data_IF_481479392176
#
_entry.id   IF_481479392176
#
_cell.length_a   1.000
_cell.length_b   1.000
_cell.length_c   1.000
_cell.angle_alpha   90.00
_cell.angle_beta   90.00
_cell.angle_gamma   90.00
#
_symmetry.space_group_name_H-M   'P 1'
#
loop_
_entity.id
_entity.type
_entity.pdbx_description
1 polymer ?
#
# COMPACT_ATOMS: atom_id res chain seq x y z
N UNK A 1 -19.33 -9.21 21.92
CA UNK A 1 -17.80 -8.64 21.36
C UNK A 1 -18.71 -7.18 21.68
N UNK A 2 -18.26 -5.91 22.65
CA UNK A 2 -19.23 -4.96 22.54
C UNK A 2 -18.30 -3.81 22.02
N UNK A 3 -18.56 -3.29 20.54
CA UNK A 3 -17.79 -2.42 19.75
C UNK A 3 -18.23 -1.13 20.62
N UNK A 4 -16.52 -0.73 21.26
CA UNK A 4 -16.59 0.88 21.11
C UNK A 4 -16.94 1.63 20.29
N UNK A 5 -18.35 2.93 20.55
CA UNK A 5 -18.21 3.52 19.48
C UNK A 5 -17.44 4.86 19.45
N UNK A 6 -17.14 4.82 18.03
CA UNK A 6 -15.77 5.61 18.16
C UNK A 6 -16.28 7.37 18.86
N UNK A 7 -15.65 7.47 19.58
CA UNK A 7 -16.03 8.56 20.57
C UNK A 7 -16.01 9.97 19.49
N UNK A 8 -16.80 11.09 18.79
CA UNK A 8 -16.67 12.19 18.34
C UNK A 8 -15.66 13.29 18.71
N UNK A 9 -15.04 13.18 19.87
CA UNK A 9 -14.22 13.79 20.66
C UNK A 9 -13.06 13.36 20.07
N UNK A 10 -12.28 13.47 19.30
CA UNK A 10 -11.06 13.02 18.58
C UNK A 10 -10.43 14.32 18.30
N UNK A 11 -10.08 15.75 19.14
CA UNK A 11 -9.58 17.03 19.25
C UNK A 11 -8.47 16.75 17.89
N UNK A 12 -8.66 17.78 16.65
CA UNK A 12 -7.49 17.51 15.60
C UNK A 12 -6.42 18.14 16.52
N UNK A 13 -5.56 17.22 16.58
CA UNK A 13 -4.23 16.83 16.96
C UNK A 13 -2.86 16.87 16.08
N UNK A 14 -1.87 17.84 16.61
CA UNK A 14 -0.64 17.39 15.23
C UNK A 14 0.06 15.74 16.02
N UNK A 15 0.28 15.38 14.80
CA UNK A 15 0.76 14.30 14.73
C UNK A 15 2.09 14.08 15.31
N UNK A 16 3.11 15.09 15.26
CA UNK A 16 4.26 15.56 15.50
C UNK A 16 4.53 16.20 17.00
N UNK A 17 4.75 15.07 17.95
CA UNK A 17 3.98 15.53 19.55
C UNK A 17 5.67 16.97 19.75
N UNK A 18 5.36 17.88 20.46
CA UNK A 18 6.19 18.54 21.08
C UNK A 18 7.69 18.10 21.55
N UNK A 19 8.65 17.68 20.66
CA UNK A 19 9.59 17.16 22.02
C UNK A 19 10.31 17.20 23.44
N UNK A 20 9.54 18.51 23.89
CA UNK A 20 10.37 19.23 25.08
C UNK A 20 9.09 18.96 25.96
N UNK A 21 7.92 18.42 25.51
CA UNK A 21 6.78 18.22 26.31
C UNK A 21 6.73 16.22 26.89
N UNK A 22 7.69 15.55 26.05
CA UNK A 22 8.34 13.85 26.12
C UNK A 22 8.90 13.68 26.89
N UNK A 23 8.91 12.40 27.45
CA UNK A 23 10.06 11.54 28.26
C UNK A 23 11.30 11.76 27.05
N UNK A 24 12.66 11.97 28.46
CA UNK A 24 13.85 12.13 27.82
C UNK A 24 13.98 11.14 26.61
N UNK A 25 13.50 10.01 26.75
CA UNK A 25 14.04 9.25 25.68
C UNK A 25 13.33 8.87 24.40
N UNK A 26 12.22 9.98 24.71
CA UNK A 26 10.73 9.82 23.62
C UNK A 26 11.59 11.30 22.79
N UNK A 27 11.46 11.90 23.63
CA UNK A 27 12.23 13.31 23.06
C UNK A 27 13.42 12.46 21.69
N UNK A 28 14.50 12.23 22.45
CA UNK A 28 15.95 11.72 22.00
C UNK A 28 15.07 10.90 20.65
N UNK A 29 14.08 9.94 20.90
CA UNK A 29 13.31 9.22 19.53
C UNK A 29 13.32 9.48 18.34
N UNK A 30 12.68 11.45 18.69
CA UNK A 30 12.55 12.26 17.66
C UNK A 30 13.95 13.12 17.27
N UNK A 31 14.26 13.36 17.83
CA UNK A 31 15.22 14.38 18.13
C UNK A 31 16.90 14.25 17.47
N UNK A 32 17.18 12.96 17.86
CA UNK A 32 18.57 12.73 17.68
C UNK A 32 18.93 11.80 16.23
N UNK A 33 20.02 12.49 15.59
CA UNK A 33 20.07 12.17 14.48
C UNK A 33 20.69 10.53 14.13
N UNK A 34 19.82 9.68 14.03
CA UNK A 34 19.75 8.01 14.32
C UNK A 34 19.28 8.08 12.48
N UNK A 35 20.13 6.49 11.58
CA UNK A 35 19.42 6.19 10.42
C UNK A 35 18.73 4.75 10.50
N UNK A 36 17.80 4.64 10.01
CA UNK A 36 16.90 3.65 10.49
C UNK A 36 17.47 2.47 9.17
N UNK A 37 17.65 1.01 8.97
CA UNK A 37 17.62 0.21 7.58
C UNK A 37 16.93 -0.75 7.82
N UNK A 38 16.19 -1.06 7.15
CA UNK A 38 15.04 -2.68 6.74
C UNK A 38 15.75 -3.73 7.24
N UNK A 39 15.88 -4.86 7.40
CA UNK A 39 16.56 -5.83 7.32
C UNK A 39 15.32 -6.68 6.87
N UNK A 40 15.34 -8.37 6.87
CA UNK A 40 14.78 -9.32 6.78
C UNK A 40 13.51 -9.58 7.52
N UNK A 41 12.50 -9.67 7.48
CA UNK A 41 10.62 -9.96 8.11
C UNK A 41 10.97 -8.76 9.29
N UNK A 42 10.95 -8.79 10.44
CA UNK A 42 10.82 -8.00 11.14
C UNK A 42 11.97 -7.17 11.88
N UNK A 43 12.77 -6.98 11.57
CA UNK A 43 14.02 -6.32 12.36
C UNK A 43 14.63 -5.37 11.36
N UNK A 44 15.51 -4.33 12.52
CA UNK A 44 15.83 -3.29 11.82
C UNK A 44 17.10 -2.67 12.57
N UNK A 45 18.00 -2.45 11.87
CA UNK A 45 19.21 -1.89 12.15
C UNK A 45 19.21 -0.45 12.39
N UNK A 46 19.76 0.03 13.86
CA UNK A 46 19.54 1.40 13.86
C UNK A 46 20.95 2.23 14.57
N UNK A 47 21.31 3.26 13.07
CA UNK A 47 22.28 3.82 13.75
C UNK A 47 22.30 4.87 14.21
N UNK A 48 22.82 4.69 15.59
CA UNK A 48 22.70 5.79 16.38
C UNK A 48 23.87 7.16 16.16
N UNK A 49 23.36 8.50 16.64
CA UNK A 49 24.00 9.59 16.47
C UNK A 49 25.38 9.28 17.17
N UNK A 50 25.60 8.43 17.99
CA UNK A 50 27.29 7.93 18.26
C UNK A 50 27.98 7.09 17.52
N UNK A 51 27.16 6.72 16.42
CA UNK A 51 27.77 5.65 15.55
C UNK A 51 27.68 4.41 15.73
N UNK A 52 27.12 4.06 17.12
CA UNK A 52 26.63 2.51 17.61
C UNK A 52 26.20 1.93 16.73
N UNK A 53 25.61 0.88 16.37
CA UNK A 53 24.57 0.05 15.51
C UNK A 53 23.52 -0.96 16.60
N UNK A 54 22.55 -0.91 16.59
CA UNK A 54 21.89 -1.73 17.14
C UNK A 54 20.33 -2.48 16.25
N UNK A 55 20.36 -3.78 16.76
CA UNK A 55 19.20 -4.74 16.27
C UNK A 55 17.76 -4.28 17.17
N UNK A 56 16.61 -3.70 16.13
CA UNK A 56 15.57 -4.25 16.79
C UNK A 56 14.92 -4.88 16.39
N UNK A 57 14.04 -5.67 16.78
CA UNK A 57 12.93 -6.76 16.63
C UNK A 57 11.75 -6.29 16.76
N UNK A 58 10.78 -6.02 15.61
CA UNK A 58 9.17 -5.36 16.01
C UNK A 58 8.28 -6.41 16.88
N UNK A 59 8.24 -7.68 16.21
CA UNK A 59 8.19 -8.65 16.00
C UNK A 59 7.97 -9.42 17.82
N UNK A 60 9.20 -9.03 18.34
CA UNK A 60 9.80 -9.42 19.43
C UNK A 60 9.73 -7.96 20.63
N UNK A 61 9.19 -7.45 19.91
CA UNK A 61 9.22 -5.99 20.84
C UNK A 61 11.12 -5.64 21.33
N UNK A 62 12.03 -6.39 20.95
CA UNK A 62 13.36 -6.22 21.14
C UNK A 62 14.46 -5.46 20.70
N UNK A 63 15.13 -5.15 21.51
CA UNK A 63 16.48 -4.07 20.88
C UNK A 63 17.82 -4.98 21.39
N UNK A 64 18.81 -4.93 20.59
CA UNK A 64 20.32 -5.29 21.45
C UNK A 64 20.94 -4.10 22.06
N UNK A 65 20.10 -3.09 22.45
CA UNK A 65 21.03 -1.84 23.21
C UNK A 65 21.18 -1.99 24.52
N UNK A 66 21.87 -1.79 25.06
CA UNK A 66 21.83 -1.86 26.88
C UNK A 66 20.74 -1.44 27.58
N UNK A 67 20.56 -0.59 27.19
CA UNK A 67 19.03 0.02 27.78
C UNK A 67 18.06 -1.23 27.60
N UNK A 68 17.45 -1.63 26.34
CA UNK A 68 16.90 -3.35 26.42
C UNK A 68 17.60 -4.04 27.10
N UNK A 69 18.28 -4.47 26.77
CA UNK A 69 18.74 -5.64 27.37
C UNK A 69 19.17 -5.81 28.66
N UNK A 70 19.20 -4.98 29.52
CA UNK A 70 20.00 -4.66 31.03
C UNK A 70 18.46 -4.45 31.61
N UNK A 71 17.77 -3.53 31.12
CA UNK A 71 16.78 -2.69 31.77
C UNK A 71 15.67 -2.88 31.69
N UNK A 72 15.23 -4.14 30.19
CA UNK A 72 13.71 -4.07 29.71
C UNK A 72 12.94 -2.96 29.30
N UNK A 73 13.64 -1.76 29.42
CA UNK A 73 12.94 -0.86 28.72
C UNK A 73 12.67 -0.97 27.45
N UNK A 74 11.25 0.14 26.79
CA UNK A 74 11.09 0.67 25.85
C UNK A 74 12.38 1.42 25.46
N UNK A 75 13.37 1.25 24.46
CA UNK A 75 14.31 2.26 24.36
C UNK A 75 14.07 2.97 23.32
N UNK A 76 14.81 4.61 22.66
CA UNK A 76 14.82 5.50 22.11
C UNK A 76 14.54 4.56 20.34
N UNK A 77 15.27 3.87 20.03
CA UNK A 77 15.65 2.94 18.95
C UNK A 77 14.08 1.78 18.56
N UNK A 78 13.78 1.75 19.44
CA UNK A 78 12.07 1.13 18.95
C UNK A 78 11.33 2.25 18.93
N UNK A 79 11.54 2.79 19.51
CA UNK A 79 10.60 4.35 19.12
C UNK A 79 11.10 5.08 18.11
N UNK A 80 11.87 5.16 17.39
CA UNK A 80 13.07 5.69 16.13
C UNK A 80 12.24 4.51 14.78
N UNK A 81 12.22 3.06 15.17
CA UNK A 81 11.88 2.07 14.03
C UNK A 81 10.51 2.50 14.05
N UNK A 82 9.12 2.71 14.57
CA UNK A 82 7.91 2.80 15.08
C UNK A 82 7.56 4.48 14.23
N UNK A 83 8.65 5.68 14.46
CA UNK A 83 8.62 6.60 13.64
C UNK A 83 8.46 7.04 12.07
N UNK A 84 9.76 6.27 12.18
CA UNK A 84 10.44 6.12 10.86
C UNK A 84 9.53 5.12 9.35
N UNK A 85 8.49 4.21 10.32
CA UNK A 85 7.55 3.49 9.66
C UNK A 85 6.24 4.23 9.42
N UNK A 86 5.59 4.91 10.26
CA UNK A 86 5.00 5.68 9.86
C UNK A 86 4.84 7.21 9.56
N UNK A 87 6.36 7.72 9.38
CA UNK A 87 6.29 8.63 7.99
C UNK A 87 6.50 8.23 6.72
N UNK A 88 6.72 6.78 6.74
CA UNK A 88 6.54 5.29 5.63
C UNK A 88 7.87 5.89 4.67
N UNK A 89 8.76 6.19 5.77
CA UNK A 89 10.35 6.33 5.24
C UNK A 89 10.89 5.26 4.86
N UNK A 90 10.58 4.42 5.88
CA UNK A 90 10.99 2.18 5.77
C UNK A 90 9.78 2.18 6.33
N UNK A 91 10.07 0.87 5.48
CA UNK A 91 8.87 -0.13 5.20
C UNK A 91 8.70 -1.01 6.58
N UNK A 92 7.16 -1.24 7.24
CA UNK A 92 6.93 -1.88 7.97
C UNK A 92 7.27 -3.39 7.96
N UNK A 93 7.11 -4.54 9.38
CA UNK A 93 7.73 -5.96 9.17
C UNK A 93 6.80 -6.42 7.77
N UNK A 94 7.62 -7.34 7.17
CA UNK A 94 7.40 -8.16 5.82
C UNK A 94 7.17 -7.51 5.29
N UNK A 95 7.05 -6.08 4.62
CA UNK A 95 7.24 -5.15 3.51
C UNK A 95 8.45 -4.88 2.87
N UNK A 96 8.55 -4.86 1.59
CA UNK A 96 9.38 -4.38 0.80
C UNK A 96 9.26 -2.91 0.35
N UNK A 97 10.01 -2.13 -0.36
CA UNK A 97 9.63 -0.88 -0.60
C UNK A 97 9.47 -1.23 -2.61
N UNK A 98 8.67 -0.99 -3.13
CA UNK A 98 7.68 -1.11 -4.52
C UNK A 98 7.76 0.52 -5.10
N UNK A 99 7.54 0.52 -6.52
CA UNK A 99 7.59 1.98 -7.33
C UNK A 99 5.90 1.14 -7.61
N UNK A 100 4.93 2.15 -7.42
CA UNK A 100 3.61 2.17 -8.33
C UNK A 100 3.55 1.93 -9.98
N UNK A 101 3.06 0.75 -10.04
CA UNK A 101 3.41 0.41 -11.80
C UNK A 101 2.16 1.38 -12.33
N UNK A 102 1.21 2.23 -11.56
CA UNK A 102 0.46 3.30 -12.68
C UNK A 102 1.33 4.72 -12.24
N UNK A 103 1.46 4.74 -11.60
CA UNK A 103 1.78 6.58 -10.96
C UNK A 103 3.28 6.77 -10.52
N UNK A 104 4.09 5.94 -10.07
CA UNK A 104 5.35 5.63 -9.89
C UNK A 104 6.27 5.70 -8.67
N UNK A 105 4.75 6.67 -7.85
CA UNK A 105 5.14 6.81 -6.19
C UNK A 105 5.73 5.53 -5.32
N UNK A 106 6.40 5.83 -4.30
CA UNK A 106 6.81 5.05 -3.67
C UNK A 106 5.90 4.42 -2.69
N UNK A 107 5.53 3.05 -2.75
CA UNK A 107 4.75 2.18 -1.89
C UNK A 107 5.29 1.20 -0.91
N UNK A 108 4.50 0.33 0.33
CA UNK A 108 5.10 -0.68 0.60
C UNK A 108 3.91 -1.67 -0.09
N UNK A 109 4.70 -2.76 -0.27
CA UNK A 109 3.70 -4.26 -0.94
C UNK A 109 4.49 -5.29 0.16
N UNK A 110 3.69 -6.40 0.50
CA UNK A 110 4.24 -7.52 1.01
C UNK A 110 5.53 -8.07 0.42
N UNK A 111 6.59 -8.54 1.14
CA UNK A 111 7.30 -9.68 0.16
C UNK A 111 7.53 -10.67 -0.74
N UNK A 112 6.47 -10.94 -0.65
CA UNK A 112 5.81 -12.01 -1.37
C UNK A 112 4.58 -11.74 -2.03
N UNK A 113 4.88 -10.01 -2.55
CA UNK A 113 3.62 -10.03 -3.40
C UNK A 113 3.99 -9.81 -5.01
N UNK A 114 3.50 -10.43 -5.64
CA UNK A 114 3.47 -10.29 -7.58
C UNK A 114 3.46 -8.79 -8.08
N UNK A 115 3.70 -8.65 -8.67
CA UNK A 115 3.49 -6.97 -9.74
C UNK A 115 1.81 -7.96 -10.13
N UNK A 116 1.56 -6.82 -10.47
CA UNK A 116 1.54 -5.41 -10.57
C UNK A 116 1.75 -4.81 -8.55
N UNK A 117 2.48 -3.80 -8.59
CA UNK A 117 2.28 -3.32 -7.11
C UNK A 117 1.58 -2.07 -7.35
N UNK A 118 0.43 -1.54 -6.13
CA UNK A 118 -0.52 -0.29 -6.46
C UNK A 118 -0.37 0.21 -4.95
N UNK A 119 0.23 1.43 -5.04
CA UNK A 119 -0.06 2.07 -4.07
C UNK A 119 -1.33 1.98 -3.59
N UNK A 120 -2.36 2.72 -2.70
CA UNK A 120 -3.13 2.59 -2.43
C UNK A 120 -4.24 3.83 -2.64
N UNK A 121 -3.76 4.74 -3.43
CA UNK A 121 -4.27 5.47 -4.52
C UNK A 121 -4.81 4.63 -5.98
N UNK A 122 -3.97 3.94 -6.57
CA UNK A 122 -4.06 3.11 -7.64
C UNK A 122 -4.49 2.00 -7.65
N UNK A 123 -4.60 1.49 -5.86
CA UNK A 123 -5.03 0.01 -5.53
C UNK A 123 -6.83 0.26 -6.20
N UNK A 124 -7.23 -1.08 -7.12
CA UNK A 124 -8.34 -1.58 -7.06
C UNK A 124 -8.85 -2.56 -7.22
N UNK A 125 -9.84 -3.29 -6.24
CA UNK A 125 -9.84 -4.50 -5.91
C UNK A 125 -11.08 -4.97 -6.59
N UNK A 126 -11.05 -6.49 -6.40
CA UNK A 126 -12.58 -7.25 -6.87
C UNK A 126 -13.60 -6.51 -6.22
N UNK A 127 -14.92 -6.28 -7.08
CA UNK A 127 -16.09 -5.29 -6.47
C UNK A 127 -16.32 -3.52 -6.31
N UNK A 128 -14.62 -3.01 -6.57
CA UNK A 128 -14.81 -1.90 -6.51
C UNK A 128 -15.69 -1.32 -8.08
N UNK A 129 -15.53 -0.06 -8.12
CA UNK A 129 -16.56 0.39 -9.56
C UNK A 129 -16.05 1.93 -9.22
N UNK A 130 -16.12 1.61 -11.43
CA UNK A 130 -14.64 2.63 -11.71
C UNK A 130 -15.77 2.94 -12.88
N UNK A 131 -15.38 3.66 -13.77
CA UNK A 131 -16.15 4.45 -14.56
C UNK A 131 -14.95 4.19 -16.25
N UNK A 132 -15.42 3.61 -17.07
CA UNK A 132 -15.51 3.40 -18.33
C UNK A 132 -14.78 5.22 -19.33
N UNK A 133 -13.48 5.61 -19.26
CA UNK A 133 -13.49 6.84 -19.80
C UNK A 133 -14.23 7.01 -21.52
N UNK A 134 -14.37 5.76 -22.76
CA UNK A 134 -14.55 6.17 -23.54
C UNK A 134 -15.94 6.14 -23.78
N UNK A 135 -16.80 5.61 -22.76
CA UNK A 135 -18.18 5.54 -22.83
C UNK A 135 -18.57 6.06 -21.69
N UNK A 136 -18.23 6.10 -20.40
CA UNK A 136 -19.38 6.89 -19.30
C UNK A 136 -19.72 5.73 -18.58
N UNK A 137 -19.58 4.94 -18.88
CA UNK A 137 -20.66 4.09 -17.77
C UNK A 137 -19.75 2.89 -16.41
N UNK A 138 -20.17 2.83 -16.06
CA UNK A 138 -20.02 1.64 -14.61
C UNK A 138 -19.37 0.61 -14.63
N UNK A 139 -18.86 0.20 -14.35
CA UNK A 139 -17.98 -1.10 -13.96
C UNK A 139 -17.94 -1.34 -13.00
N UNK A 140 -17.91 -2.65 -12.65
CA UNK A 140 -17.50 -3.20 -11.75
C UNK A 140 -15.96 -3.92 -11.75
N UNK A 141 -14.91 -4.12 -10.92
CA UNK A 141 -13.54 -4.94 -11.01
C UNK A 141 -13.70 -6.37 -10.31
N UNK A 142 -13.27 -6.75 -11.42
CA UNK A 142 -13.53 -8.42 -11.09
C UNK A 142 -12.39 -9.04 -10.85
N UNK A 143 -11.08 -8.28 -11.14
CA UNK A 143 -10.03 -8.90 -10.52
C UNK A 143 -8.89 -7.17 -11.40
N UNK A 144 -7.59 -7.75 -10.99
CA UNK A 144 -5.96 -7.02 -11.51
C UNK A 144 -5.13 -7.83 -12.20
N UNK A 145 -5.13 -8.31 -13.32
CA UNK A 145 -4.03 -8.95 -13.93
C UNK A 145 -2.93 -8.96 -13.78
N UNK A 146 -1.79 -10.04 -13.49
CA UNK A 146 -0.19 -10.12 -13.76
C UNK A 146 0.49 -9.53 -15.26
N UNK A 147 -0.49 -9.82 -16.04
CA UNK A 147 0.22 -9.65 -17.71
C UNK A 147 -0.41 -7.85 -18.19
N UNK A 148 0.62 -7.43 -19.18
CA UNK A 148 0.39 -6.13 -19.33
C UNK A 148 -0.30 -6.08 -20.77
N UNK A 149 -0.98 -5.04 -21.04
CA UNK A 149 -1.92 -4.34 -21.82
C UNK A 149 -1.49 -5.30 -23.56
N UNK A 150 -0.32 -4.94 -24.23
CA UNK A 150 0.45 -5.77 -25.05
C UNK A 150 0.60 -7.26 -24.63
N UNK A 151 0.58 -7.61 -23.56
CA UNK A 151 0.95 -9.52 -23.59
C UNK A 151 -0.62 -10.15 -23.12
N UNK A 152 -1.51 -9.56 -22.38
CA UNK A 152 -2.71 -9.84 -22.47
C UNK A 152 -3.58 -10.27 -23.53
N UNK A 153 -3.85 -11.61 -23.68
CA UNK A 153 -4.27 -11.88 -25.21
C UNK A 153 -6.01 -12.21 -25.27
N UNK A 154 -6.88 -11.09 -25.56
CA UNK A 154 -8.26 -11.61 -25.74
C UNK A 154 -8.60 -12.57 -26.41
N UNK A 155 -9.21 -14.05 -25.67
CA UNK A 155 -9.67 -15.02 -26.24
C UNK A 155 -10.52 -14.43 -27.26
N UNK A 156 -11.70 -14.16 -27.35
CA UNK A 156 -12.31 -13.68 -28.35
C UNK A 156 -12.16 -13.22 -29.50
N UNK A 157 -11.22 -12.36 -29.63
CA UNK A 157 -10.73 -11.73 -30.51
C UNK A 157 -9.45 -12.35 -31.08
N UNK A 158 -8.30 -12.88 -30.52
CA UNK A 158 -7.07 -13.28 -30.29
C UNK A 158 -5.97 -11.94 -30.65
N UNK A 159 -6.50 -10.70 -30.60
CA UNK A 159 -5.85 -9.79 -30.09
C UNK A 159 -5.27 -9.16 -28.91
N UNK A 160 -4.15 -8.68 -28.42
CA UNK A 160 -4.23 -8.34 -27.11
C UNK A 160 -5.04 -7.17 -26.67
N UNK A 161 -4.79 -6.56 -25.51
CA UNK A 161 -5.89 -5.75 -24.67
C UNK A 161 -5.06 -4.20 -25.69
N UNK A 162 -3.81 -4.04 -25.48
CA UNK A 162 -3.56 -3.25 -26.33
C UNK A 162 -3.86 -2.76 -27.74
N UNK A 163 -3.79 -4.21 -28.40
CA UNK A 163 -4.00 -4.36 -29.97
C UNK A 163 -5.66 -4.13 -30.50
N UNK A 164 -6.29 -4.16 -29.13
CA UNK A 164 -7.88 -3.76 -29.21
C UNK A 164 -8.58 -2.35 -29.99
N UNK A 165 -9.42 -2.53 -30.85
CA UNK A 165 -9.54 -0.94 -31.58
C UNK A 165 -9.93 0.07 -30.47
N UNK A 166 -10.99 -0.34 -29.76
CA UNK A 166 -11.39 0.61 -28.43
C UNK A 166 -10.27 0.57 -27.43
N UNK A 167 -9.13 0.60 -27.69
CA UNK A 167 -7.98 1.34 -26.73
C UNK A 167 -7.07 1.73 -27.43
N UNK A 168 -6.89 1.99 -28.57
CA UNK A 168 -5.70 3.18 -29.26
C UNK A 168 -5.64 4.51 -28.20
N UNK A 169 -4.67 4.92 -28.27
CA UNK A 169 -4.21 5.70 -27.49
C UNK A 169 -3.73 5.70 -26.08
N UNK A 170 -4.17 4.41 -25.04
CA UNK A 170 -3.67 3.94 -23.80
C UNK A 170 -2.23 3.50 -23.94
N UNK A 171 -1.26 3.36 -23.31
CA UNK A 171 -0.22 2.65 -23.25
C UNK A 171 -0.18 0.83 -23.36
N UNK A 172 0.71 0.79 -23.85
CA UNK A 172 0.63 -0.69 -24.59
C UNK A 172 0.97 -1.37 -23.00
N UNK A 173 2.03 -0.59 -22.66
CA UNK A 173 2.98 -1.58 -21.32
C UNK A 173 1.70 -1.39 -20.12
N UNK A 174 0.64 -0.70 -20.07
CA UNK A 174 -0.69 -0.40 -18.74
C UNK A 174 -1.20 -1.90 -18.43
N UNK A 175 -1.16 -1.38 -17.11
CA UNK A 175 -2.09 -2.89 -16.31
C UNK A 175 -3.08 -3.38 -16.67
N UNK A 176 -3.44 -4.39 -17.02
CA UNK A 176 -4.80 -4.63 -17.52
C UNK A 176 -5.66 -5.06 -16.14
N UNK A 177 -7.12 -4.37 -15.97
CA UNK A 177 -8.06 -4.17 -14.92
C UNK A 177 -9.12 -5.31 -15.99
N UNK A 178 -9.54 -6.39 -15.14
CA UNK A 178 -10.71 -7.37 -15.81
C UNK A 178 -11.98 -7.03 -14.74
N UNK A 179 -12.88 -6.45 -15.87
CA UNK A 179 -13.98 -5.48 -15.26
C UNK A 179 -15.05 -6.48 -16.09
N UNK A 180 -16.50 -6.23 -15.45
CA UNK A 180 -17.89 -6.33 -15.52
C UNK A 180 -18.54 -5.25 -15.24
N UNK A 181 -19.83 -5.26 -16.76
CA UNK A 181 -21.07 -3.95 -16.64
C UNK A 181 -21.69 -4.07 -14.94
N UNK A 182 -21.69 -2.86 -14.38
CA UNK A 182 -22.75 -2.93 -13.38
C UNK A 182 -24.07 -3.51 -13.41
N UNK A 183 -24.74 -3.25 -14.24
CA UNK A 183 -26.10 -3.67 -14.79
C UNK A 183 -26.48 -4.90 -14.92
N UNK A 184 -24.95 -5.89 -15.38
CA UNK A 184 -24.93 -7.12 -15.69
C UNK A 184 -24.66 -7.68 -14.65
N UNK A 185 -23.45 -7.03 -13.69
CA UNK A 185 -23.17 -8.11 -12.14
C UNK A 185 -24.17 -8.24 -11.47
N UNK A 186 -25.15 -6.94 -11.32
CA UNK A 186 -26.14 -7.16 -10.40
C UNK A 186 -27.57 -7.84 -10.78
N UNK A 187 -27.37 -8.18 -12.45
CA UNK A 187 -28.79 -9.04 -12.66
C UNK A 187 -28.42 -10.51 -13.36
N UNK A 188 -27.00 -10.92 -13.26
CA UNK A 188 -26.67 -12.15 -13.86
C UNK A 188 -25.68 -12.90 -13.14
N UNK A 189 -25.73 -14.79 -12.47
CA UNK A 189 -25.13 -15.18 -11.94
C UNK A 189 -23.78 -15.22 -12.56
N UNK A 190 -23.63 -15.43 -13.58
CA UNK A 190 -22.63 -15.17 -14.38
C UNK A 190 -22.03 -14.26 -15.73
N UNK A 191 -21.54 -12.71 -14.92
CA UNK A 191 -21.85 -11.37 -16.02
C UNK A 191 -20.51 -11.56 -16.63
N UNK A 192 -20.88 -11.20 -17.95
CA UNK A 192 -19.58 -11.11 -18.82
C UNK A 192 -18.44 -10.06 -18.46
N UNK A 193 -17.03 -11.05 -18.44
CA UNK A 193 -15.79 -10.04 -18.46
C UNK A 193 -15.56 -9.75 -19.55
N UNK A 194 -14.79 -8.26 -19.25
CA UNK A 194 -14.11 -7.46 -20.05
C UNK A 194 -12.47 -7.32 -19.47
N UNK A 195 -11.13 -6.81 -20.47
CA UNK A 195 -10.50 -6.33 -19.70
C UNK A 195 -10.14 -5.61 -20.68
N UNK A 196 -9.68 -4.28 -19.37
CA UNK A 196 -9.23 -3.03 -20.22
C UNK A 196 -8.06 -2.48 -19.56
N UNK A 197 -7.22 -1.46 -20.18
CA UNK A 197 -6.25 -0.43 -19.64
C UNK A 197 -6.62 -0.14 -18.18
N UNK A 198 -5.69 -0.22 -17.41
CA UNK A 198 -5.89 0.53 -16.16
C UNK A 198 -6.30 1.99 -16.49
N UNK A 199 -5.56 2.75 -17.15
CA UNK A 199 -5.56 3.94 -17.47
C UNK A 199 -6.72 4.47 -18.41
N UNK A 200 -7.49 3.63 -18.87
CA UNK A 200 -8.83 3.49 -19.54
C UNK A 200 -10.04 4.10 -18.45
N UNK A 201 -10.02 3.30 -17.37
CA UNK A 201 -10.59 3.91 -16.15
C UNK A 201 -10.43 4.64 -15.16
N UNK A 202 -11.57 4.97 -14.46
CA UNK A 202 -11.48 6.51 -13.78
C UNK A 202 -11.99 5.97 -12.50
N UNK A 203 -11.11 6.09 -11.26
CA UNK A 203 -11.78 5.02 -9.69
C UNK A 203 -13.09 6.36 -9.10
N UNK A 204 -14.21 5.47 -8.55
CA UNK A 204 -14.69 6.11 -7.94
C UNK A 204 -14.55 5.53 -6.58
N UNK A 205 -15.23 6.16 -5.46
CA UNK A 205 -15.27 6.05 -4.07
C UNK A 205 -16.65 4.81 -3.90
N UNK A 206 -16.86 4.51 -4.42
CA UNK A 206 -18.27 3.61 -4.75
C UNK A 206 -17.66 1.84 -5.18
N UNK A 207 -18.44 1.28 -3.94
CA UNK A 207 -18.28 -0.10 -4.24
C UNK A 207 -19.34 -1.01 -4.06
N UNK A 208 -19.36 -1.98 -5.12
CA UNK A 208 -20.57 -3.32 -4.97
C UNK A 208 -20.83 -3.45 -3.46
N UNK A 209 -22.08 -3.64 -2.91
CA UNK A 209 -22.15 -4.19 -1.31
C UNK A 209 -23.16 -5.70 -1.73
N UNK A 210 -22.78 -6.57 -1.66
CA UNK A 210 -23.77 -7.80 -1.51
C UNK A 210 -24.88 -7.82 -0.79
#
# INVERSE_FOLDING_TARGET
MTLIEPSADSERTALAPDPSELDSRAARAWTERMAVRPREGSTYAVTSESGHTYLVDLTDHSCTCPDHQIRGEQCKHLRRVAIEITARRVAPPHHQRARCDVCGAVTFVSEDADPPHLCGNCRVLPGDVVVDRETGDSLVVAGVSEDRADEYVIEATGRTVAAHDTNEGYPPDDIVVEVTYLADATRRDDPRRYAFPYSRLHRTDAELVE
#
